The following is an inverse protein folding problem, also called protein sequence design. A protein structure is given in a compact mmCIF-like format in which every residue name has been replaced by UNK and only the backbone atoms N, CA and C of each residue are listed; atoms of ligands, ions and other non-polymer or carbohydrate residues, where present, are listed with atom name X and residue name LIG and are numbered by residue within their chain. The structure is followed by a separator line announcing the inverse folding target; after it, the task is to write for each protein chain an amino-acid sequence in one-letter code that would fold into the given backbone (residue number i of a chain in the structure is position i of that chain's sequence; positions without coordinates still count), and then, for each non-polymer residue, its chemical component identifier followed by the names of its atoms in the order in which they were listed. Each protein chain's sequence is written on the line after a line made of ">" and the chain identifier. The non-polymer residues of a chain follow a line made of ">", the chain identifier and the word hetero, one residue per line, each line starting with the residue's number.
data_IF_953082332422
#
_entry.id   IF_953082332422
#
_cell.length_a   1.000
_cell.length_b   1.000
_cell.length_c   1.000
_cell.angle_alpha   90.00
_cell.angle_beta   90.00
_cell.angle_gamma   90.00
#
_symmetry.space_group_name_H-M   'P 1'
#
loop_
_entity.id
_entity.type
_entity.pdbx_description
1 polymer ?
#
# COMPACT_ATOMS: atom_id res chain seq x y z
N UNK A 1 -7.41 40.19 -15.76
CA UNK A 1 -8.02 39.13 -14.12
C UNK A 1 -8.07 39.95 -12.66
N UNK A 2 -9.28 41.31 -12.48
CA UNK A 2 -9.76 41.54 -11.52
C UNK A 2 -10.70 40.74 -10.98
N UNK A 3 -11.80 40.13 -11.72
CA UNK A 3 -12.76 39.35 -11.22
C UNK A 3 -12.78 38.55 -10.51
N UNK A 4 -11.67 37.65 -11.35
CA UNK A 4 -11.08 36.23 -10.51
C UNK A 4 -10.72 36.32 -9.45
N UNK A 5 -9.44 37.07 -9.01
CA UNK A 5 -9.16 37.52 -8.14
C UNK A 5 -10.20 37.69 -6.97
N UNK A 6 -11.21 38.48 -7.36
CA UNK A 6 -12.18 39.06 -6.26
C UNK A 6 -13.05 37.65 -5.93
N UNK A 7 -13.32 36.98 -6.83
CA UNK A 7 -14.36 35.72 -6.65
C UNK A 7 -13.60 34.96 -5.82
N UNK A 8 -12.15 34.70 -6.02
CA UNK A 8 -11.22 33.43 -5.28
C UNK A 8 -11.23 34.03 -3.42
N UNK A 9 -11.10 35.20 -3.62
CA UNK A 9 -10.80 36.19 -2.04
C UNK A 9 -12.21 35.64 -1.27
N UNK A 10 -13.33 36.13 -2.47
CA UNK A 10 -14.72 35.86 -1.86
C UNK A 10 -14.82 34.58 -1.28
N UNK A 11 -14.83 33.71 -2.15
CA UNK A 11 -14.95 31.90 -1.78
C UNK A 11 -13.67 31.09 -0.95
N UNK A 12 -12.41 32.31 -0.87
CA UNK A 12 -10.92 31.62 -0.07
C UNK A 12 -11.27 30.25 0.67
N UNK A 13 -11.96 30.99 1.59
CA UNK A 13 -12.66 29.71 3.07
C UNK A 13 -12.95 28.59 2.37
N UNK A 14 -14.55 28.79 1.62
CA UNK A 14 -14.46 28.02 0.87
C UNK A 14 -14.00 26.47 0.13
N UNK A 15 -13.12 27.33 -0.96
CA UNK A 15 -12.12 26.22 -1.67
C UNK A 15 -11.05 25.62 -1.43
N UNK A 16 -10.87 26.82 0.16
CA UNK A 16 -9.39 25.96 1.34
C UNK A 16 -9.97 24.25 1.73
N UNK A 17 -11.20 24.80 2.31
CA UNK A 17 -12.38 23.61 2.82
C UNK A 17 -12.30 22.74 2.02
N UNK A 18 -13.12 22.45 0.95
CA UNK A 18 -13.29 21.75 0.08
C UNK A 18 -12.35 21.00 -0.76
N UNK A 19 -11.09 21.68 -0.88
CA UNK A 19 -9.93 21.25 -1.14
C UNK A 19 -9.08 20.37 -0.52
N UNK A 20 -8.89 20.99 0.70
CA UNK A 20 -8.17 20.02 1.77
C UNK A 20 -9.43 18.58 1.55
N UNK A 21 -10.47 19.04 1.97
CA UNK A 21 -11.65 17.66 2.13
C UNK A 21 -11.58 16.77 1.41
N UNK A 22 -11.54 17.25 -0.06
CA UNK A 22 -11.36 16.11 -1.17
C UNK A 22 -9.91 15.48 -1.49
N UNK A 23 -9.11 16.15 -1.07
CA UNK A 23 -7.59 15.67 -0.36
C UNK A 23 -7.34 14.74 0.73
N UNK A 24 -8.06 14.67 1.92
CA UNK A 24 -8.29 14.08 2.72
C UNK A 24 -8.90 12.53 2.70
N UNK A 25 -10.12 13.05 1.72
CA UNK A 25 -10.70 11.91 1.72
C UNK A 25 -10.44 10.42 0.61
N UNK A 26 -8.93 10.98 0.35
CA UNK A 26 -8.44 9.98 -0.52
C UNK A 26 -8.09 10.78 -1.89
N UNK A 27 -8.73 11.76 -2.51
CA UNK A 27 -8.47 11.98 -3.98
C UNK A 27 -6.82 12.79 -3.83
N UNK A 28 -6.16 12.22 -5.03
CA UNK A 28 -4.26 12.77 -4.91
C UNK A 28 -4.64 14.17 -5.77
N UNK A 29 -5.06 14.95 -4.85
CA UNK A 29 -4.98 16.51 -5.43
C UNK A 29 -4.07 16.88 -4.42
N UNK A 30 -2.87 17.51 -4.58
CA UNK A 30 -2.04 18.26 -3.91
C UNK A 30 -2.57 19.83 -3.18
N UNK A 31 -2.48 19.78 -1.81
CA UNK A 31 -3.35 20.80 -0.97
C UNK A 31 -2.21 21.78 -0.54
N UNK A 32 -0.86 20.96 -0.49
CA UNK A 32 0.07 22.19 0.09
C UNK A 32 0.23 23.85 -0.64
N UNK A 33 0.39 23.54 -2.01
CA UNK A 33 0.42 24.77 -2.74
C UNK A 33 -0.91 26.11 -2.77
N UNK A 34 -2.11 25.09 -2.30
CA UNK A 34 -3.25 26.08 -1.85
C UNK A 34 -3.20 26.42 -0.48
N UNK A 35 -2.56 25.59 0.64
CA UNK A 35 -2.11 26.18 1.54
C UNK A 35 -1.34 27.45 1.75
N UNK A 36 -0.05 27.47 1.16
CA UNK A 36 0.66 27.81 0.99
C UNK A 36 0.09 29.59 0.21
N UNK A 37 -0.70 29.52 -0.40
CA UNK A 37 -1.29 30.58 -1.33
C UNK A 37 -2.64 31.47 -0.31
N UNK A 38 -3.28 30.32 0.34
CA UNK A 38 -3.78 30.83 1.79
C UNK A 38 -2.73 31.44 2.95
N UNK A 39 -1.99 31.36 3.09
CA UNK A 39 -0.49 31.89 3.65
C UNK A 39 -0.15 33.33 3.18
N UNK A 40 -0.25 32.79 2.05
CA UNK A 40 0.49 34.40 1.48
C UNK A 40 -0.62 35.22 1.02
N UNK A 41 -1.81 35.03 1.20
CA UNK A 41 -2.81 35.93 0.68
C UNK A 41 -3.46 36.88 2.13
N UNK A 42 -3.11 35.40 3.63
CA UNK A 42 -2.98 36.53 5.08
C UNK A 42 -1.85 37.20 5.16
N UNK A 43 -1.15 36.98 4.60
CA UNK A 43 0.28 38.43 4.10
C UNK A 43 -0.20 39.43 4.35
N UNK A 44 -0.59 39.14 3.04
CA UNK A 44 -1.13 40.55 2.12
C UNK A 44 -2.87 41.09 3.14
N UNK A 45 -2.98 40.64 3.88
CA UNK A 45 -4.94 40.78 4.76
C UNK A 45 -5.62 40.53 3.94
N UNK A 46 -5.94 40.38 2.42
CA UNK A 46 -6.57 39.49 2.10
C UNK A 46 -7.57 38.60 2.44
N UNK A 47 -6.97 37.99 3.58
CA UNK A 47 -7.96 36.62 4.07
C UNK A 47 -7.10 36.80 5.54
N UNK A 48 -8.31 36.22 6.45
CA UNK A 48 -7.58 36.17 7.99
C UNK A 48 -7.16 34.90 8.08
N UNK A 49 -5.98 34.45 8.70
CA UNK A 49 -5.18 33.26 9.46
C UNK A 49 -6.18 32.46 9.71
N UNK A 50 -6.87 33.17 10.93
CA UNK A 50 -7.81 32.15 11.98
C UNK A 50 -8.80 31.35 11.35
N UNK A 51 -9.33 32.31 10.26
CA UNK A 51 -10.96 31.46 9.46
C UNK A 51 -10.08 30.51 8.22
N UNK A 52 -8.91 30.68 8.09
CA UNK A 52 -8.29 29.61 7.02
C UNK A 52 -7.90 28.92 7.74
N UNK A 53 -7.52 28.59 9.12
CA UNK A 53 -7.10 27.47 10.00
C UNK A 53 -8.28 26.60 9.79
N UNK A 54 -9.12 27.55 10.43
CA UNK A 54 -10.61 27.00 10.96
C UNK A 54 -10.82 26.02 9.94
N UNK A 55 -10.91 26.94 8.49
CA UNK A 55 -11.55 25.77 7.44
C UNK A 55 -10.54 24.69 7.44
N UNK A 56 -9.40 24.62 7.13
CA UNK A 56 -8.51 23.63 6.94
C UNK A 56 -9.03 22.81 7.84
N UNK A 57 -8.50 22.75 9.08
CA UNK A 57 -9.18 21.92 10.31
C UNK A 57 -10.76 21.12 10.26
N UNK A 58 -11.43 22.31 10.02
CA UNK A 58 -13.05 21.36 10.03
C UNK A 58 -12.93 20.07 8.90
N UNK A 59 -12.13 20.46 7.53
CA UNK A 59 -11.99 19.55 6.49
C UNK A 59 -11.28 18.44 7.02
N UNK A 60 -9.83 18.57 7.98
CA UNK A 60 -9.47 17.37 7.93
C UNK A 60 -10.41 16.64 9.45
N UNK A 61 -10.49 17.29 10.38
CA UNK A 61 -11.56 16.32 11.09
C UNK A 61 -12.48 15.65 10.59
N UNK A 62 -13.46 16.02 9.63
CA UNK A 62 -14.89 15.91 8.51
C UNK A 62 -14.16 14.40 8.19
N UNK A 63 -13.12 14.43 7.56
CA UNK A 63 -12.29 13.35 6.47
C UNK A 63 -11.58 12.61 7.37
N UNK A 64 -10.87 12.73 8.88
CA UNK A 64 -10.36 12.14 9.15
C UNK A 64 -11.20 11.17 10.07
N UNK A 65 -12.21 11.44 10.36
CA UNK A 65 -13.67 11.17 11.21
C UNK A 65 -14.46 10.31 10.54
N UNK A 66 -14.76 10.52 9.53
CA UNK A 66 -15.13 9.35 8.16
C UNK A 66 -14.09 8.00 8.15
N UNK A 67 -12.89 8.04 8.18
CA UNK A 67 -12.34 7.08 7.80
C UNK A 67 -11.83 6.26 9.21
N UNK A 68 -12.04 7.14 10.10
CA UNK A 68 -12.09 6.55 11.57
C UNK A 68 -12.86 5.43 11.93
N UNK A 69 -14.06 5.80 11.40
CA UNK A 69 -15.62 5.09 11.49
C UNK A 69 -15.43 4.06 10.75
N UNK A 70 -15.31 4.26 9.11
CA UNK A 70 -15.09 3.52 8.33
C UNK A 70 -14.14 2.76 8.51
N UNK A 71 -12.87 2.75 9.45
CA UNK A 71 -11.68 1.68 10.15
C UNK A 71 -12.73 0.59 10.82
N UNK A 72 -13.06 1.24 11.95
CA UNK A 72 -14.23 1.05 13.08
C UNK A 72 -15.22 0.17 13.04
N UNK A 73 -15.73 0.16 12.08
CA UNK A 73 -17.16 -0.66 11.60
C UNK A 73 -16.94 -1.42 10.52
N UNK A 74 -15.33 -1.44 9.89
CA UNK A 74 -15.45 -1.92 8.14
C UNK A 74 -14.32 -3.09 8.84
N UNK A 75 -13.54 -2.60 9.74
CA UNK A 75 -12.15 -3.33 9.90
C UNK A 75 -11.15 -3.30 8.51
N UNK A 76 -10.38 -4.96 8.91
CA UNK A 76 -9.22 -4.87 7.78
C UNK A 76 -10.17 -5.18 6.14
N UNK A 77 -11.36 -4.75 5.98
CA UNK A 77 -11.92 -4.43 4.60
C UNK A 77 -11.75 -2.96 4.16
N UNK A 78 -11.95 -2.04 4.87
CA UNK A 78 -11.38 -0.98 4.45
C UNK A 78 -9.57 -0.86 4.07
N UNK A 79 -9.01 -1.20 5.08
CA UNK A 79 -7.53 -1.38 4.95
C UNK A 79 -7.23 -1.98 3.28
N UNK A 80 -7.92 -3.21 3.33
CA UNK A 80 -7.79 -3.74 1.73
C UNK A 80 -8.36 -3.03 0.91
N UNK A 81 -9.33 -2.49 0.84
CA UNK A 81 -9.30 -1.54 -0.30
C UNK A 81 -8.63 -0.50 -0.48
N UNK A 82 -8.10 0.37 0.88
CA UNK A 82 -7.22 1.46 0.66
C UNK A 82 -5.64 0.82 -0.08
N UNK A 83 -5.68 -0.61 0.11
CA UNK A 83 -4.24 -0.88 0.01
C UNK A 83 -4.48 -1.54 -1.57
N UNK A 84 -5.67 -1.78 -2.28
CA UNK A 84 -5.57 -1.99 -3.35
C UNK A 84 -6.36 -1.38 -4.45
N UNK A 85 -6.45 -0.10 -3.52
CA UNK A 85 -6.31 1.23 -4.64
C UNK A 85 -4.99 1.97 -4.79
N UNK A 86 -4.14 1.56 -3.52
CA UNK A 86 -3.00 1.86 -3.46
C UNK A 86 -1.86 0.64 -4.37
N UNK A 87 -1.04 0.92 -5.39
CA UNK A 87 -0.23 -0.24 -6.63
C UNK A 87 0.46 -0.93 -5.54
N UNK A 88 0.92 -0.67 -4.15
CA UNK A 88 1.71 -2.09 -3.27
C UNK A 88 0.99 -2.38 -2.17
N UNK A 89 -0.23 -3.68 -2.53
CA UNK A 89 -0.71 -4.06 -1.16
C UNK A 89 -0.27 -4.82 -0.70
N UNK A 90 1.30 -5.05 -0.66
CA UNK A 90 1.42 -6.64 0.29
C UNK A 90 2.23 -5.77 1.38
N UNK A 91 3.18 -4.62 1.15
CA UNK A 91 4.03 -4.04 2.27
C UNK A 91 3.04 -3.28 2.90
N UNK A 92 2.15 -2.68 2.38
CA UNK A 92 1.15 -1.07 3.30
C UNK A 92 1.11 -1.51 4.11
N UNK A 93 0.56 -2.63 4.93
CA UNK A 93 -0.55 -3.04 5.80
C UNK A 93 0.96 -3.46 7.05
N UNK A 94 1.52 -4.96 6.86
CA UNK A 94 2.27 -5.10 7.79
C UNK A 94 3.25 -4.06 8.59
N UNK A 95 4.05 -3.19 7.30
CA UNK A 95 4.82 -2.04 7.94
C UNK A 95 3.78 -0.98 8.96
N UNK A 96 3.29 -0.13 8.17
CA UNK A 96 2.65 0.85 8.85
C UNK A 96 1.48 0.24 9.97
N UNK A 97 0.81 -1.00 10.23
CA UNK A 97 0.59 -1.25 11.82
C UNK A 97 2.01 -1.65 12.28
N UNK A 98 2.34 -2.28 12.44
CA UNK A 98 3.83 -2.69 12.81
C UNK A 98 4.05 -0.79 13.97
N UNK A 99 4.17 0.55 12.74
CA UNK A 99 4.35 1.32 12.97
C UNK A 99 3.31 2.24 14.29
N UNK A 100 2.41 1.53 13.82
CA UNK A 100 1.42 2.14 15.28
C UNK A 100 1.01 1.21 16.15
N UNK A 101 1.26 0.08 15.96
CA UNK A 101 1.41 -0.30 17.12
C UNK A 101 2.73 -0.26 18.12
N UNK A 102 4.01 0.03 17.62
CA UNK A 102 5.29 0.46 18.05
C UNK A 102 5.29 1.94 18.74
N UNK A 103 4.58 3.08 18.17
CA UNK A 103 4.63 4.21 18.75
C UNK A 103 3.48 4.91 18.52
N UNK A 104 2.55 3.97 18.70
CA UNK A 104 1.14 4.12 19.63
C UNK A 104 0.28 5.87 18.87
N UNK A 105 -0.77 6.70 19.53
CA UNK A 105 -1.20 7.16 19.29
C UNK A 105 -0.26 8.38 18.48
N UNK A 106 0.38 8.43 18.84
CA UNK A 106 1.50 9.75 18.62
C UNK A 106 1.75 9.56 17.53
N UNK A 107 1.76 8.29 16.64
CA UNK A 107 1.79 8.24 15.11
C UNK A 107 1.07 9.44 14.30
N UNK A 108 0.03 9.27 15.17
CA UNK A 108 -1.78 10.65 14.25
C UNK A 108 -0.95 12.00 14.02
N UNK A 109 0.31 12.51 15.13
CA UNK A 109 0.65 13.80 15.31
C UNK A 109 1.18 13.78 14.07
N UNK A 110 2.04 12.88 13.44
CA UNK A 110 3.01 13.11 12.32
C UNK A 110 2.77 12.61 10.83
N UNK A 111 1.77 11.73 11.01
CA UNK A 111 1.06 11.10 9.60
C UNK A 111 0.71 11.99 8.71
N UNK A 112 0.13 12.75 8.92
CA UNK A 112 -0.28 14.21 7.82
C UNK A 112 0.95 14.91 7.04
N UNK A 113 2.21 14.76 7.30
CA UNK A 113 3.67 14.96 6.67
C UNK A 113 3.85 13.89 5.89
N UNK A 114 3.39 12.26 5.56
CA UNK A 114 3.91 11.46 5.43
C UNK A 114 3.18 11.06 3.97
N UNK A 115 3.20 10.88 3.09
CA UNK A 115 2.20 10.69 1.76
C UNK A 115 1.87 9.05 2.45
N UNK A 116 0.59 8.84 2.24
CA UNK A 116 -0.27 7.67 2.09
C UNK A 116 -0.12 7.10 3.97
N UNK A 117 0.56 7.51 5.00
CA UNK A 117 0.61 7.73 6.03
C UNK A 117 -0.66 7.92 6.53
N UNK A 118 -0.90 9.50 6.12
CA UNK A 118 -2.19 10.01 6.81
C UNK A 118 -3.16 9.14 6.59
N UNK A 119 -3.23 8.83 4.75
CA UNK A 119 -4.58 8.33 4.88
C UNK A 119 -5.43 6.78 5.66
N UNK A 120 -4.30 5.95 5.97
CA UNK A 120 -4.22 4.52 6.66
C UNK A 120 -4.32 5.24 7.83
N UNK A 121 -3.81 5.85 8.73
CA UNK A 121 -3.38 6.19 9.97
C UNK A 121 -5.02 6.15 10.96
N UNK A 122 -5.67 7.14 10.22
CA UNK A 122 -7.49 7.10 10.85
C UNK A 122 -8.45 5.85 11.39
N UNK A 123 -8.05 5.05 9.41
CA UNK A 123 -8.86 3.74 9.81
C UNK A 123 -8.65 3.03 10.89
N UNK A 124 -6.82 2.62 10.53
CA UNK A 124 -6.13 2.03 11.61
C UNK A 124 -6.19 2.64 13.00
N UNK A 125 -6.71 3.76 13.53
CA UNK A 125 -6.60 4.05 14.77
C UNK A 125 -8.22 3.47 14.97
N UNK A 126 -9.17 3.31 13.98
CA UNK A 126 -10.93 2.94 14.18
C UNK A 126 -10.74 1.59 14.38
N UNK A 127 -10.02 0.78 13.50
CA UNK A 127 -10.07 -0.66 13.15
C UNK A 127 -8.95 -1.59 14.82
N UNK A 128 -8.51 -0.72 15.57
CA UNK A 128 -7.51 -0.61 16.61
C UNK A 128 -8.45 -0.84 17.90
N UNK A 129 -9.69 0.20 17.76
CA UNK A 129 -10.62 0.43 19.05
C UNK A 129 -9.84 1.48 19.58
N UNK A 130 -9.48 2.07 19.17
CA UNK A 130 -8.73 3.30 20.11
C UNK A 130 -9.83 4.48 20.40
N UNK A 131 -10.24 4.74 21.48
CA UNK A 131 -11.09 5.70 22.00
C UNK A 131 -11.63 6.71 20.91
N UNK A 132 -12.84 7.29 20.57
CA UNK A 132 -12.83 8.58 19.72
C UNK A 132 -12.42 9.93 20.20
N UNK A 133 -12.38 10.01 21.24
CA UNK A 133 -12.03 11.36 22.06
C UNK A 133 -10.50 11.15 21.75
N UNK A 134 -9.82 10.07 22.09
CA UNK A 134 -8.31 9.85 22.34
C UNK A 134 -7.91 10.34 20.89
N UNK A 135 -8.45 10.05 19.80
CA UNK A 135 -7.86 9.66 18.26
C UNK A 135 -8.03 10.99 18.30
N UNK A 136 -9.60 11.72 18.19
CA UNK A 136 -9.79 13.28 17.87
C UNK A 136 -8.66 14.17 18.24
N UNK A 137 -8.49 14.11 19.71
CA UNK A 137 -7.09 14.98 20.02
C UNK A 137 -5.54 14.76 19.61
N UNK A 138 -4.99 13.67 19.25
CA UNK A 138 -4.06 13.07 18.64
C UNK A 138 -4.10 13.71 17.19
N UNK A 139 -5.22 13.40 16.08
CA UNK A 139 -5.48 14.04 15.47
C UNK A 139 -6.17 15.29 14.90
N UNK A 140 -6.42 15.98 15.71
CA UNK A 140 -6.44 17.69 15.96
C UNK A 140 -5.18 18.16 16.37
N UNK A 141 -4.21 17.62 17.13
CA UNK A 141 -3.01 18.06 17.31
C UNK A 141 -1.97 18.10 16.06
N UNK A 142 -2.10 16.63 15.31
CA UNK A 142 -1.30 16.43 13.98
C UNK A 142 -1.72 17.35 12.94
N UNK A 143 -3.27 17.72 12.84
CA UNK A 143 -3.61 18.58 11.93
C UNK A 143 -3.71 19.79 12.02
N UNK A 144 -3.17 20.88 13.56
CA UNK A 144 -3.33 22.50 13.81
C UNK A 144 -1.46 21.95 13.09
N UNK A 145 -0.74 21.26 13.87
CA UNK A 145 0.78 21.12 13.12
C UNK A 145 1.00 21.32 12.11
N UNK A 146 0.38 20.36 10.91
CA UNK A 146 0.25 20.15 9.78
C UNK A 146 0.04 21.64 9.40
N UNK A 147 -1.37 22.06 9.85
CA UNK A 147 -2.03 23.39 9.09
C UNK A 147 -1.03 24.52 9.34
N UNK A 148 -0.49 24.95 10.34
CA UNK A 148 0.56 26.07 10.78
C UNK A 148 1.38 26.03 9.88
N UNK A 149 2.26 24.60 10.06
CA UNK A 149 3.29 24.57 9.45
C UNK A 149 3.52 25.53 7.71
N UNK A 150 2.13 24.98 7.29
CA UNK A 150 2.18 25.63 5.56
C UNK A 150 1.73 26.72 5.34
N UNK A 151 0.85 27.38 6.27
CA UNK A 151 0.24 28.50 6.53
C UNK A 151 1.27 29.46 6.61
N UNK A 152 2.15 28.95 8.23
CA UNK A 152 2.73 29.87 8.44
C UNK A 152 4.38 29.92 7.50
N UNK A 153 4.31 29.24 6.94
CA UNK A 153 5.30 28.85 5.34
C UNK A 153 5.35 29.85 4.19
N UNK A 154 4.03 29.72 3.85
CA UNK A 154 3.20 30.88 2.89
C UNK A 154 3.17 32.22 3.31
N UNK A 155 2.93 32.54 4.70
CA UNK A 155 2.83 34.36 5.25
C UNK A 155 4.13 34.55 5.28
N UNK A 156 5.16 33.58 5.82
CA UNK A 156 6.61 34.15 5.64
C UNK A 156 7.46 34.31 4.37
N UNK A 157 6.88 33.61 3.97
CA UNK A 157 7.56 33.99 2.41
C UNK A 157 6.63 34.83 1.39
N UNK A 158 5.46 35.04 1.49
CA UNK A 158 4.63 35.99 1.18
C UNK A 158 4.74 37.59 1.46
N UNK A 159 5.33 37.66 3.01
CA UNK A 159 5.96 38.80 3.18
C UNK A 159 7.38 39.26 3.22
N UNK A 160 7.82 37.98 2.74
CA UNK A 160 9.50 38.08 2.17
C UNK A 160 9.48 38.82 0.63
N UNK A 161 8.49 38.36 -0.19
CA UNK A 161 8.06 38.51 -1.41
C UNK A 161 8.38 39.54 -1.64
N UNK A 162 7.48 40.70 -0.72
CA UNK A 162 7.06 42.08 -0.64
C UNK A 162 8.10 42.73 -0.66
N UNK A 163 9.25 42.35 -0.20
CA UNK A 163 10.62 42.80 0.54
C UNK A 163 11.35 43.23 -0.41
N UNK A 164 11.33 42.01 -1.61
CA UNK A 164 12.73 41.58 -2.50
C UNK A 164 12.12 41.15 -3.51
N UNK A 165 11.42 41.84 -4.36
CA UNK A 165 10.31 40.87 -5.64
C UNK A 165 11.65 40.33 -6.36
N UNK A 166 12.57 40.67 -6.80
CA UNK A 166 13.24 40.38 -8.00
C UNK A 166 14.11 39.10 -7.66
N UNK A 167 14.33 39.12 -6.48
CA UNK A 167 15.31 37.96 -5.72
C UNK A 167 14.26 36.42 -5.53
N UNK A 168 13.07 37.12 -4.88
CA UNK A 168 12.34 36.01 -4.90
C UNK A 168 11.45 35.45 -6.11
N UNK A 169 11.40 36.11 -7.09
CA UNK A 169 10.77 35.76 -8.85
C UNK A 169 11.61 34.41 -8.97
N UNK A 170 13.54 34.74 -8.96
CA UNK A 170 14.42 33.71 -9.41
C UNK A 170 14.17 32.27 -8.39
N UNK A 171 14.02 33.29 -7.11
CA UNK A 171 14.32 31.93 -6.01
C UNK A 171 13.21 31.03 -6.15
N UNK A 172 11.91 31.23 -6.26
CA UNK A 172 10.75 30.93 -6.53
C UNK A 172 10.68 29.76 -7.77
N UNK A 173 11.35 29.95 -8.82
CA UNK A 173 11.32 29.75 -9.88
C UNK A 173 12.64 28.32 -10.10
N UNK A 174 13.55 28.41 -9.21
CA UNK A 174 14.44 27.50 -9.00
C UNK A 174 13.68 26.50 -8.04
N UNK A 175 13.21 27.17 -6.89
CA UNK A 175 12.50 26.33 -5.77
C UNK A 175 11.53 25.03 -6.44
N UNK A 176 10.77 25.65 -7.40
CA UNK A 176 9.69 25.49 -8.00
C UNK A 176 10.62 24.18 -9.11
N UNK A 177 11.20 24.56 -9.92
CA UNK A 177 12.38 23.47 -10.64
C UNK A 177 13.04 22.33 -9.98
N UNK A 178 13.55 22.41 -8.96
CA UNK A 178 13.98 21.46 -7.89
C UNK A 178 13.11 20.75 -7.36
N UNK A 179 11.67 20.87 -7.06
CA UNK A 179 10.51 20.21 -6.50
C UNK A 179 10.30 19.00 -7.90
N UNK A 180 9.95 20.07 -9.18
CA UNK A 180 9.54 19.08 -10.47
C UNK A 180 10.64 18.17 -10.29
N UNK A 181 12.17 18.45 -10.31
CA UNK A 181 12.82 17.68 -10.60
C UNK A 181 13.18 16.64 -9.39
N UNK A 182 12.70 16.76 -8.13
CA UNK A 182 12.63 15.74 -6.94
C UNK A 182 11.69 14.84 -7.54
N UNK A 183 10.52 15.02 -7.77
CA UNK A 183 9.45 14.40 -7.73
C UNK A 183 9.76 13.48 -9.36
N UNK A 184 9.95 13.93 -10.50
CA UNK A 184 10.47 12.99 -11.79
C UNK A 184 11.66 12.06 -10.86
N UNK A 185 12.59 12.70 -10.62
CA UNK A 185 13.97 12.09 -9.93
C UNK A 185 13.62 11.06 -9.29
N UNK A 186 12.47 10.90 -8.49
CA UNK A 186 11.39 9.80 -7.18
C UNK A 186 10.73 9.42 -7.96
N UNK A 187 9.79 9.74 -8.86
CA UNK A 187 9.65 8.64 -9.79
C UNK A 187 9.83 8.00 -10.86
N UNK A 188 11.56 8.57 -11.63
CA UNK A 188 12.38 7.40 -12.18
C UNK A 188 13.09 6.67 -11.38
N UNK A 189 13.17 6.79 -10.08
CA UNK A 189 14.05 5.78 -9.79
C UNK A 189 13.29 5.00 -9.31
N UNK A 190 11.83 4.95 -8.61
CA UNK A 190 10.69 4.13 -8.38
C UNK A 190 10.49 3.56 -9.89
N UNK A 191 10.49 3.89 -11.19
CA UNK A 191 10.49 3.21 -11.83
C UNK A 191 11.51 2.21 -12.73
N UNK A 192 12.66 2.77 -12.44
CA UNK A 192 14.01 1.76 -12.64
C UNK A 192 14.41 1.19 -11.69
N UNK A 193 13.78 1.38 -10.37
CA UNK A 193 13.95 0.14 -9.70
C UNK A 193 12.96 -0.94 -9.39
N UNK A 194 11.95 -0.22 -10.10
CA UNK A 194 10.61 -1.35 -10.12
C UNK A 194 10.89 -2.01 -11.86
N UNK A 195 11.74 -1.55 -12.60
CA UNK A 195 12.42 -2.43 -14.00
C UNK A 195 13.77 -3.42 -13.80
N UNK A 196 14.58 -2.56 -12.88
CA UNK A 196 15.75 -3.31 -12.14
C UNK A 196 15.32 -4.37 -11.38
N UNK A 197 14.41 -4.52 -10.60
CA UNK A 197 13.50 -5.35 -9.76
C UNK A 197 13.22 -6.43 -10.86
N UNK A 198 12.23 -6.48 -11.89
CA UNK A 198 11.67 -7.02 -13.15
C UNK A 198 12.58 -7.89 -13.76
N UNK A 199 13.50 -7.34 -14.24
CA UNK A 199 15.38 -7.86 -14.89
C UNK A 199 15.74 -9.19 -14.00
N UNK A 200 15.91 -8.97 -13.10
CA UNK A 200 16.49 -9.42 -12.11
C UNK A 200 15.81 -11.20 -12.04
N UNK A 201 14.66 -11.15 -11.92
CA UNK A 201 13.42 -12.06 -12.40
C UNK A 201 13.26 -12.69 -13.49
N UNK A 202 13.36 -11.68 -14.51
CA UNK A 202 13.08 -12.32 -15.85
C UNK A 202 14.68 -13.61 -16.18
N UNK A 203 15.55 -13.12 -15.86
CA UNK A 203 16.57 -14.68 -16.24
C UNK A 203 16.49 -15.56 -15.40
N UNK A 204 15.45 -15.51 -14.68
CA UNK A 204 14.59 -17.14 -13.49
C UNK A 204 13.59 -17.69 -13.69
N UNK A 205 12.98 -16.93 -15.42
CA UNK A 205 11.47 -17.08 -15.51
C UNK A 205 12.36 -19.17 -16.57
N UNK A 206 10.63 -19.34 -16.49
CA UNK A 206 10.63 -21.00 -16.95
C UNK A 206 9.92 -20.72 -18.05
N UNK A 207 9.74 -21.11 -19.28
CA UNK A 207 8.83 -21.18 -20.32
C UNK A 207 7.99 -22.08 -19.95
N UNK A 208 6.91 -22.48 -20.23
CA UNK A 208 5.64 -23.85 -20.38
C UNK A 208 6.13 -24.54 -20.51
N UNK A 209 7.06 -24.52 -22.35
CA UNK A 209 7.53 -25.99 -22.72
C UNK A 209 8.39 -26.63 -21.99
N UNK A 210 9.62 -26.08 -21.02
CA UNK A 210 10.35 -26.34 -20.32
C UNK A 210 9.78 -27.14 -19.04
N UNK A 211 8.86 -26.31 -18.43
CA UNK A 211 8.02 -26.84 -17.18
C UNK A 211 7.41 -28.39 -17.69
N UNK A 212 7.05 -28.30 -18.69
CA UNK A 212 6.15 -29.62 -19.27
C UNK A 212 7.00 -30.83 -19.37
N UNK A 213 8.37 -30.84 -20.18
CA UNK A 213 9.20 -31.43 -20.06
C UNK A 213 9.39 -31.68 -18.99
N UNK A 214 10.08 -31.38 -17.71
CA UNK A 214 10.22 -31.56 -16.20
C UNK A 214 9.72 -32.85 -16.03
N UNK A 215 8.22 -32.13 -15.98
CA UNK A 215 7.07 -33.00 -15.61
C UNK A 215 6.73 -34.39 -16.01
N UNK A 216 6.94 -34.42 -17.33
CA UNK A 216 6.89 -35.80 -18.10
C UNK A 216 8.32 -36.39 -17.81
N UNK A 217 9.05 -35.91 -17.99
CA UNK A 217 10.65 -36.88 -17.75
C UNK A 217 10.62 -37.21 -16.28
N UNK A 218 9.86 -37.05 -15.25
CA UNK A 218 9.66 -36.69 -13.89
C UNK A 218 8.75 -38.10 -13.45
N UNK A 219 7.80 -37.87 -14.50
CA UNK A 219 6.79 -39.34 -14.86
C UNK A 219 7.32 -40.57 -15.41
N UNK A 220 7.94 -40.35 -16.82
CA UNK A 220 8.30 -41.19 -17.22
C UNK A 220 9.69 -41.90 -16.28
N UNK A 221 10.20 -41.04 -15.98
CA UNK A 221 11.63 -42.26 -15.02
C UNK A 221 11.37 -42.62 -13.55
N UNK A 222 9.82 -42.08 -12.96
CA UNK A 222 9.35 -42.25 -11.66
C UNK A 222 10.64 -41.21 -10.84
N UNK A 223 10.84 -40.22 -11.03
CA UNK A 223 11.93 -38.98 -10.48
C UNK A 223 10.72 -38.11 -9.74
N UNK A 224 11.02 -37.43 -8.81
CA UNK A 224 10.14 -36.72 -8.21
C UNK A 224 10.11 -34.83 -9.02
N UNK A 225 8.61 -34.85 -9.10
CA UNK A 225 8.43 -33.86 -9.54
C UNK A 225 8.80 -32.10 -9.82
N UNK A 226 9.05 -31.60 -10.03
CA UNK A 226 9.17 -29.59 -9.43
C UNK A 226 7.94 -29.28 -8.70
N UNK A 227 8.39 -28.93 -7.36
CA UNK A 227 7.63 -28.32 -6.80
C UNK A 227 6.66 -27.20 -7.42
N UNK A 228 5.34 -27.01 -7.60
CA UNK A 228 4.28 -26.30 -8.12
C UNK A 228 3.60 -25.55 -7.44
N UNK A 229 4.02 -24.20 -7.24
CA UNK A 229 2.93 -23.08 -6.50
C UNK A 229 1.86 -22.44 -7.05
N UNK A 230 0.61 -22.71 -6.99
CA UNK A 230 -0.29 -21.66 -7.09
C UNK A 230 -0.64 -20.67 -6.13
N UNK A 231 -0.31 -18.96 -6.73
CA UNK A 231 -0.15 -17.91 -6.21
C UNK A 231 -1.31 -17.04 -6.34
N UNK A 232 -2.33 -17.67 -7.26
CA UNK A 232 -3.74 -17.17 -7.73
C UNK A 232 -4.31 -16.55 -6.26
N UNK A 233 -5.29 -15.18 -6.39
CA UNK A 233 -6.00 -15.12 -5.54
C UNK A 233 -7.82 -16.05 -5.23
N UNK A 234 -8.12 -16.35 -4.25
CA UNK A 234 -9.17 -17.09 -4.59
C UNK A 234 -10.42 -16.50 -5.72
N UNK A 235 -10.52 -15.71 -5.86
CA UNK A 235 -11.16 -14.47 -7.06
C UNK A 235 -10.93 -15.18 -8.22
N UNK A 236 -9.77 -15.44 -8.34
CA UNK A 236 -9.08 -15.83 -9.82
C UNK A 236 -9.67 -16.87 -10.40
N UNK A 237 -10.02 -17.94 -9.35
CA UNK A 237 -10.99 -19.21 -9.46
C UNK A 237 -12.37 -19.36 -10.20
N UNK A 238 -12.69 -18.20 -9.81
CA UNK A 238 -14.46 -18.08 -10.32
C UNK A 238 -14.46 -18.03 -11.51
N UNK A 239 -13.50 -17.75 -12.56
CA UNK A 239 -13.57 -17.71 -14.12
C UNK A 239 -13.21 -19.09 -14.73
N UNK A 240 -12.00 -19.29 -13.76
CA UNK A 240 -11.32 -20.98 -13.99
C UNK A 240 -11.17 -21.85 -13.04
N UNK A 241 -12.11 -22.33 -12.52
CA UNK A 241 -11.49 -23.03 -11.14
C UNK A 241 -10.21 -24.32 -11.07
N UNK A 242 -9.72 -24.50 -12.23
CA UNK A 242 -8.35 -25.47 -13.14
C UNK A 242 -7.05 -24.70 -12.49
N UNK A 243 -6.10 -25.73 -12.15
CA UNK A 243 -4.69 -25.37 -12.18
C UNK A 243 -4.10 -26.25 -12.52
N UNK A 244 -2.82 -26.01 -12.53
CA UNK A 244 -1.90 -26.88 -13.30
C UNK A 244 -1.14 -28.32 -12.30
N UNK A 245 -1.27 -29.33 -13.14
CA UNK A 245 -1.23 -30.77 -12.21
C UNK A 245 -0.23 -30.60 -10.90
N UNK A 246 -0.89 -30.85 -10.26
CA UNK A 246 0.39 -31.35 -8.88
C UNK A 246 0.33 -29.83 -8.17
N UNK A 247 -0.40 -28.98 -8.66
CA UNK A 247 -0.04 -27.27 -8.00
C UNK A 247 -0.20 -27.71 -6.50
N UNK A 248 -0.04 -26.75 -5.47
CA UNK A 248 0.00 -26.50 -4.14
C UNK A 248 -0.34 -25.19 -4.30
N UNK A 249 -1.87 -24.82 -3.11
CA UNK A 249 -1.48 -23.55 -3.30
C UNK A 249 -1.29 -23.07 -2.00
N UNK A 250 -0.71 -21.96 -2.48
CA UNK A 250 -0.02 -21.13 -1.12
C UNK A 250 -0.03 -19.90 -1.53
N UNK A 251 -1.12 -18.87 -0.34
CA UNK A 251 -0.84 -17.89 -0.96
C UNK A 251 0.05 -16.66 -0.49
N UNK A 252 0.07 -15.80 -1.47
CA UNK A 252 1.58 -14.99 -1.22
C UNK A 252 1.92 -14.45 0.14
N UNK A 253 1.11 -14.32 0.80
CA UNK A 253 0.99 -13.97 2.75
C UNK A 253 1.41 -15.10 3.56
N UNK A 254 0.96 -16.83 2.95
CA UNK A 254 0.93 -17.87 4.03
C UNK A 254 2.58 -18.27 3.51
N UNK A 255 2.86 -18.00 2.86
CA UNK A 255 4.27 -18.83 2.13
C UNK A 255 5.89 -18.58 2.91
N UNK A 256 5.81 -17.49 3.75
CA UNK A 256 6.57 -17.39 5.14
C UNK A 256 6.40 -18.42 6.03
N UNK A 257 4.69 -18.70 6.52
CA UNK A 257 4.67 -19.86 7.27
C UNK A 257 4.33 -21.23 6.45
N UNK A 258 4.43 -21.06 5.21
CA UNK A 258 4.68 -22.78 4.70
C UNK A 258 6.08 -22.78 4.19
N UNK A 259 7.15 -22.02 5.28
CA UNK A 259 8.36 -22.27 4.47
C UNK A 259 9.35 -23.11 4.74
N UNK A 260 8.67 -24.49 5.71
CA UNK A 260 9.11 -25.53 5.65
C UNK A 260 9.03 -26.66 4.77
N UNK A 261 7.58 -26.47 4.43
CA UNK A 261 6.91 -27.38 3.11
C UNK A 261 7.38 -26.80 1.72
N UNK A 262 8.26 -25.94 1.17
CA UNK A 262 8.95 -25.81 0.56
C UNK A 262 10.19 -26.64 0.16
N UNK A 263 10.39 -27.67 -0.71
CA UNK A 263 11.83 -28.35 -0.61
C UNK A 263 12.93 -27.43 -1.32
N UNK A 264 13.86 -27.77 -0.65
CA UNK A 264 15.60 -26.56 -0.92
C UNK A 264 16.09 -27.64 -1.97
N UNK A 265 15.75 -28.69 -2.19
CA UNK A 265 16.98 -29.76 -2.74
C UNK A 265 16.27 -30.13 -4.46
N UNK A 266 15.04 -29.78 -4.64
CA UNK A 266 14.06 -29.36 -6.48
C UNK A 266 13.76 -27.83 -6.33
N UNK A 267 13.43 -27.89 -7.82
CA UNK A 267 13.05 -26.57 -7.88
C UNK A 267 11.52 -26.00 -7.48
N UNK A 268 11.66 -25.30 -7.67
CA UNK A 268 9.80 -24.82 -6.72
C UNK A 268 9.22 -23.58 -8.19
N UNK A 269 8.56 -23.89 -8.75
CA UNK A 269 7.66 -23.14 -9.56
C UNK A 269 6.81 -22.57 -9.42
N UNK A 270 7.02 -21.16 -9.61
CA UNK A 270 5.41 -20.40 -9.00
C UNK A 270 4.92 -19.60 -9.70
N UNK A 271 3.58 -19.79 -10.10
CA UNK A 271 2.74 -19.37 -11.44
C UNK A 271 1.38 -17.91 -10.67
N UNK A 272 1.03 -16.93 -11.69
CA UNK A 272 -0.16 -16.27 -10.69
C UNK A 272 -0.70 -15.98 -12.19
N UNK A 273 -1.77 -15.17 -11.94
CA UNK A 273 -2.64 -14.81 -13.03
C UNK A 273 -2.25 -13.42 -12.91
N UNK A 274 -1.76 -12.84 -12.49
CA UNK A 274 -1.08 -11.04 -12.49
C UNK A 274 -0.28 -10.82 -14.11
N UNK A 275 -0.29 -9.50 -14.13
CA UNK A 275 0.07 -9.01 -15.92
C UNK A 275 1.89 -9.00 -15.01
N UNK A 276 2.59 -9.24 -16.53
CA UNK A 276 3.94 -9.40 -16.54
C UNK A 276 4.17 -10.40 -14.69
N UNK A 277 3.73 -11.18 -14.28
CA UNK A 277 4.17 -12.25 -13.08
C UNK A 277 4.44 -11.34 -11.56
N UNK A 278 4.31 -10.30 -11.83
CA UNK A 278 4.90 -9.75 -10.44
C UNK A 278 4.66 -10.12 -9.23
N UNK A 279 3.71 -10.60 -9.25
CA UNK A 279 3.53 -11.51 -7.55
C UNK A 279 4.31 -12.98 -7.69
N UNK A 280 5.03 -13.50 -8.35
CA UNK A 280 5.70 -14.40 -8.34
C UNK A 280 6.97 -14.15 -8.24
N UNK A 281 7.63 -13.15 -9.43
CA UNK A 281 8.63 -12.41 -8.87
C UNK A 281 9.29 -11.89 -7.81
N UNK A 282 8.49 -11.21 -6.92
CA UNK A 282 8.00 -10.92 -5.83
C UNK A 282 8.90 -12.13 -5.13
N UNK A 283 7.95 -12.87 -5.13
CA UNK A 283 7.85 -14.17 -4.18
C UNK A 283 9.00 -14.74 -4.18
N UNK A 284 9.47 -15.16 -5.38
CA UNK A 284 10.79 -16.19 -5.76
C UNK A 284 12.08 -15.37 -5.19
N UNK A 285 12.40 -13.72 -5.16
CA UNK A 285 13.54 -12.88 -4.29
C UNK A 285 13.29 -13.46 -2.66
N UNK A 286 11.93 -13.63 -2.38
CA UNK A 286 12.07 -13.53 -0.83
C UNK A 286 12.55 -14.92 -0.61
N UNK A 287 11.80 -16.05 -1.35
CA UNK A 287 12.36 -17.09 -0.99
C UNK A 287 13.86 -17.44 -1.24
N UNK A 288 14.41 -16.87 -1.94
CA UNK A 288 16.11 -16.33 -2.53
C UNK A 288 16.86 -16.28 -1.54
N UNK A 289 15.73 -15.02 -0.74
CA UNK A 289 16.50 -14.47 0.73
C UNK A 289 16.63 -15.23 1.63
N UNK A 290 15.87 -16.51 1.94
CA UNK A 290 15.52 -17.65 2.52
C UNK A 290 16.02 -18.91 2.82
N UNK A 291 17.29 -18.52 1.84
CA UNK A 291 17.99 -19.65 1.31
C UNK A 291 17.43 -20.86 0.33
N UNK A 292 16.52 -20.30 -0.40
CA UNK A 292 15.55 -21.51 -1.47
C UNK A 292 15.76 -20.85 -2.23
N UNK A 293 17.14 -21.44 -3.40
CA UNK A 293 18.11 -20.08 -4.72
C UNK A 293 17.17 -21.12 -5.95
N UNK A 294 16.79 -22.65 -5.50
CA UNK A 294 15.62 -23.11 -6.75
C UNK A 294 14.34 -22.56 -7.04
N UNK A 295 14.06 -21.20 -7.56
CA UNK A 295 13.00 -20.79 -7.26
C UNK A 295 12.74 -19.89 -8.70
N UNK A 296 11.73 -20.52 -9.80
CA UNK A 296 11.97 -20.20 -11.00
C UNK A 296 9.80 -19.94 -11.21
N UNK A 297 9.56 -18.23 -11.61
CA UNK A 297 8.51 -18.02 -11.90
C UNK A 297 8.03 -18.46 -13.39
N UNK A 298 6.61 -19.05 -13.93
CA UNK A 298 6.64 -19.74 -14.86
C UNK A 298 5.84 -18.43 -15.82
N UNK A 299 6.59 -18.39 -17.26
CA UNK A 299 6.08 -17.21 -17.85
C UNK A 299 4.81 -17.28 -17.99
N UNK A 300 4.01 -16.33 -18.36
CA UNK A 300 2.65 -15.94 -18.61
C UNK A 300 1.97 -16.56 -17.28
N UNK A 301 2.60 -16.80 -16.44
CA UNK A 301 1.75 -17.93 -15.41
C UNK A 301 0.78 -18.64 -15.90
N UNK A 302 -0.70 -18.95 -15.09
CA UNK A 302 -2.06 -19.85 -15.98
C UNK A 302 -2.05 -19.54 -17.14
N UNK A 303 -2.50 -17.94 -17.70
CA UNK A 303 -2.67 -18.17 -18.98
C UNK A 303 -1.61 -18.21 -19.97
N UNK A 304 -0.57 -18.24 -19.85
CA UNK A 304 0.30 -18.91 -20.74
C UNK A 304 0.26 -20.37 -20.86
N UNK A 305 0.74 -21.17 -19.44
CA UNK A 305 0.39 -22.83 -19.63
C UNK A 305 -1.09 -22.61 -20.33
N UNK A 306 -2.21 -22.36 -20.21
CA UNK A 306 -3.05 -23.13 -20.94
C UNK A 306 -3.66 -22.37 -22.20
N UNK A 307 -2.68 -21.27 -22.45
CA UNK A 307 -2.29 -21.22 -23.85
C UNK A 307 -1.50 -21.79 -25.11
N UNK A 308 -0.61 -22.68 -23.95
CA UNK A 308 -0.48 -23.97 -25.08
C UNK A 308 -0.60 -25.06 -25.14
N UNK A 309 -1.55 -25.20 -24.67
CA UNK A 309 -2.43 -26.26 -24.69
C UNK A 309 -2.37 -27.39 -23.64
N UNK A 310 -1.33 -27.33 -22.43
CA UNK A 310 -1.02 -28.31 -21.22
C UNK A 310 -2.23 -28.39 -20.60
N UNK A 311 -2.12 -29.74 -19.91
CA UNK A 311 -2.88 -30.20 -19.20
C UNK A 311 -3.56 -29.41 -18.33
N UNK A 312 -4.90 -29.13 -17.65
CA UNK A 312 -5.20 -28.68 -16.84
C UNK A 312 -6.15 -29.67 -15.80
N UNK A 313 -5.72 -29.92 -14.30
CA UNK A 313 -6.55 -30.26 -13.20
C UNK A 313 -7.51 -29.48 -13.00
N UNK A 314 -8.75 -29.92 -12.42
CA UNK A 314 -9.77 -29.44 -11.71
C UNK A 314 -9.03 -29.57 -10.08
N UNK A 315 -9.61 -28.01 -9.57
CA UNK A 315 -9.29 -27.61 -8.34
C UNK A 315 -9.78 -28.91 -7.14
N UNK A 316 -9.12 -29.78 -6.92
CA UNK A 316 -10.20 -29.78 -5.35
C UNK A 316 -9.56 -29.36 -4.38
N UNK A 317 -10.58 -29.08 -3.48
CA UNK A 317 -10.14 -28.16 -2.21
C UNK A 317 -9.82 -29.15 -1.16
N UNK A 318 -8.69 -30.18 -1.50
CA UNK A 318 -7.93 -30.98 -0.39
C UNK A 318 -7.03 -30.88 0.26
N UNK A 319 -6.53 -30.01 1.47
CA UNK A 319 -5.98 -30.26 2.25
C UNK A 319 -6.57 -29.32 3.55
N UNK A 320 -7.42 -30.59 4.48
CA UNK A 320 -7.78 -29.24 6.09
C UNK A 320 -6.77 -29.06 6.31
N UNK A 321 -7.50 -27.45 6.59
CA UNK A 321 -7.57 -26.32 7.43
C UNK A 321 -6.55 -26.77 8.68
N UNK A 322 -5.19 -27.33 9.24
CA UNK A 322 -5.14 -27.61 10.49
C UNK A 322 -6.19 -27.32 11.57
N UNK A 323 -7.14 -28.42 11.89
CA UNK A 323 -7.31 -28.27 13.14
C UNK A 323 -6.80 -27.33 14.19
N UNK A 324 -7.10 -25.97 14.58
CA UNK A 324 -6.64 -25.37 16.43
C UNK A 324 -6.37 -27.03 17.11
N UNK A 325 -5.11 -27.90 17.41
CA UNK A 325 -4.82 -28.57 18.27
C UNK A 325 -5.93 -28.42 19.38
N UNK A 326 -6.86 -29.30 19.37
CA UNK A 326 -7.75 -29.33 20.49
C UNK A 326 -6.66 -29.41 21.67
N UNK A 327 -7.19 -28.75 23.16
CA UNK A 327 -5.98 -28.88 23.86
C UNK A 327 -6.17 -30.38 24.66
N UNK A 328 -4.70 -31.03 24.68
CA UNK A 328 -5.32 -32.75 25.41
C UNK A 328 -5.57 -32.24 26.46
N UNK A 329 -6.74 -33.29 26.96
CA UNK A 329 -7.14 -33.41 27.72
C UNK A 329 -6.86 -33.55 28.70
N UNK A 330 -6.86 -33.53 29.94
CA UNK A 330 -6.90 -33.56 31.76
C UNK A 330 -7.23 -35.11 32.10
N UNK A 331 -5.80 -35.97 31.33
CA UNK A 331 -6.26 -36.93 32.02
C UNK A 331 -5.51 -36.66 33.55
N UNK A 332 -6.57 -36.57 34.33
CA UNK A 332 -6.61 -36.57 36.15
C UNK A 332 -6.72 -38.10 36.16
N UNK A 333 -5.57 -38.62 36.14
CA UNK A 333 -5.37 -40.40 37.70
C UNK A 333 -6.75 -40.62 37.81
N UNK A 334 -7.06 -41.69 38.11
CA UNK A 334 -8.18 -42.86 39.12
C UNK A 334 -7.37 -43.17 40.33
N UNK A 335 -8.16 -42.10 40.96
CA UNK A 335 -8.57 -42.63 43.01
C UNK A 335 -9.60 -43.65 43.13
N UNK A 336 -9.72 -44.76 43.11
CA UNK A 336 -8.96 -45.32 44.78
C UNK A 336 -9.74 -44.91 46.03
N UNK A 337 -11.08 -45.50 46.03
CA UNK A 337 -11.42 -46.32 46.95
C UNK A 337 -13.01 -47.02 46.76
#
# INVERSE_FOLDING_TARGET
>A
MPIALAFFVHYAYLILFLWVLVEQLGMPVPSIPVLLTAGTLSATHRIHHSYALLAVLAACLIADSVWYWLGRRYGGSVLRLLCRLSFEASTCVSKTEGYFLRRGPVTLVFAKFVPGLSTVAAPIAGQTGMPYNRFLMWDLAGSILWAETFLLAGRFFGDLAKRSAPFFELLSHFAFAIFIAMVLGFFAYRLLKQRKFLQQVRDLRLEPAELKAMMDAAEEQGNIPPFIVDLRHPLDYLPDPRVLPGALRIGPNEIRQHSEIIPRDRDVILYCTCPSEETSAKLAMQLHKMGIYRVRPLRGGFDGWKAAGYPLTDYVEDVPHAQPLLPVAQLSSPAGN
#
